data_IF_607829597203
#
_entry.id   IF_607829597203
#
_cell.length_a   1.000
_cell.length_b   1.000
_cell.length_c   1.000
_cell.angle_alpha   90.00
_cell.angle_beta   90.00
_cell.angle_gamma   90.00
#
_symmetry.space_group_name_H-M   'P 1'
#
loop_
_entity.id
_entity.type
_entity.pdbx_description
1 polymer ?
#
# COMPACT_ATOMS: atom_id res chain seq x y z
N UNK A 1 29.96 -24.69 10.73
CA UNK A 1 28.77 -23.88 10.40
C UNK A 1 28.76 -22.72 10.82
N UNK A 2 28.79 -21.39 10.15
CA UNK A 2 28.58 -20.30 10.42
C UNK A 2 27.52 -19.88 10.77
N UNK A 3 27.34 -18.82 11.65
CA UNK A 3 26.08 -18.51 11.58
C UNK A 3 25.32 -17.48 10.45
N UNK A 4 24.11 -18.66 9.39
CA UNK A 4 23.22 -18.07 8.32
C UNK A 4 23.02 -16.73 8.81
N UNK A 5 23.64 -15.89 8.24
CA UNK A 5 22.84 -14.45 8.26
C UNK A 5 21.28 -14.47 7.67
N UNK A 6 20.89 -14.15 8.70
CA UNK A 6 19.03 -14.22 8.27
C UNK A 6 19.47 -12.80 7.16
N UNK A 7 18.74 -13.10 5.70
CA UNK A 7 19.25 -12.13 5.00
C UNK A 7 17.37 -10.83 5.71
N UNK A 8 17.84 -10.32 6.27
CA UNK A 8 16.61 -9.25 6.19
C UNK A 8 15.65 -8.21 5.16
N UNK A 9 14.74 -9.18 5.02
CA UNK A 9 13.75 -9.09 3.66
C UNK A 9 12.60 -8.88 3.79
N UNK A 10 11.53 -8.26 3.16
CA UNK A 10 10.01 -8.61 3.42
C UNK A 10 9.71 -10.14 3.09
N UNK A 11 8.46 -10.63 3.86
CA UNK A 11 8.06 -12.01 3.33
C UNK A 11 7.35 -11.96 2.25
N UNK A 12 7.42 -13.37 1.32
CA UNK A 12 6.97 -13.54 -0.15
C UNK A 12 5.32 -13.32 0.32
N UNK A 13 4.94 -14.10 1.47
CA UNK A 13 3.28 -14.23 1.82
C UNK A 13 2.80 -12.69 1.71
N UNK A 14 3.24 -12.03 3.10
CA UNK A 14 2.96 -10.66 3.14
C UNK A 14 3.29 -10.05 2.26
N UNK A 15 3.98 -9.99 0.83
CA UNK A 15 4.26 -9.14 0.26
C UNK A 15 3.01 -8.82 -1.17
N UNK A 16 2.65 -10.44 -1.49
CA UNK A 16 1.72 -10.52 -2.21
C UNK A 16 0.37 -9.95 -1.66
N UNK A 17 0.08 -10.26 -0.62
CA UNK A 17 -1.05 -9.56 0.10
C UNK A 17 -1.20 -8.02 -0.05
N UNK A 18 0.03 -7.60 0.50
CA UNK A 18 0.34 -5.98 0.31
C UNK A 18 0.26 -5.99 -1.24
N UNK A 19 0.73 -6.43 -2.32
CA UNK A 19 0.53 -5.76 -3.20
C UNK A 19 -1.41 -6.13 -4.37
N UNK A 20 -1.63 -7.35 -3.51
CA UNK A 20 -2.94 -7.39 -4.08
C UNK A 20 -4.04 -6.35 -3.57
N UNK A 21 -3.59 -6.09 -2.47
CA UNK A 21 -4.56 -4.89 -1.54
C UNK A 21 -4.48 -3.92 -2.30
N UNK A 22 -3.08 -3.14 -2.73
CA UNK A 22 -3.01 -2.24 -3.33
C UNK A 22 -3.22 -2.15 -4.84
N UNK A 23 -3.51 -3.49 -5.58
CA UNK A 23 -4.69 -3.69 -7.08
C UNK A 23 -5.67 -3.26 -6.65
N UNK A 24 -6.04 -3.71 -5.25
CA UNK A 24 -7.52 -3.13 -5.18
C UNK A 24 -8.07 -1.58 -4.96
N UNK A 25 -7.16 -0.78 -4.60
CA UNK A 25 -6.56 0.42 -4.44
C UNK A 25 -6.81 0.99 -5.94
N UNK A 26 -6.05 1.03 -6.42
CA UNK A 26 -6.23 1.08 -8.30
C UNK A 26 -6.91 0.40 -9.04
N UNK A 27 -7.36 -0.21 -8.45
CA UNK A 27 -9.23 -0.66 -8.94
C UNK A 27 -10.01 0.57 -8.48
N UNK A 28 -10.21 0.79 -7.48
CA UNK A 28 -10.85 1.78 -7.10
C UNK A 28 -11.05 2.83 -7.43
N UNK A 29 -9.59 3.31 -7.62
CA UNK A 29 -9.26 4.86 -8.24
C UNK A 29 -9.75 4.83 -10.26
N UNK A 30 -10.08 3.42 -10.45
CA UNK A 30 -10.45 2.81 -11.96
C UNK A 30 -12.10 3.66 -11.76
N UNK A 31 -12.28 4.72 -12.85
CA UNK A 31 -13.77 5.08 -12.94
C UNK A 31 -14.19 4.15 -14.59
N UNK A 32 -13.55 3.38 -15.46
CA UNK A 32 -13.43 3.30 -16.84
C UNK A 32 -13.33 1.92 -16.85
N UNK A 33 -13.49 1.40 -17.00
CA UNK A 33 -13.13 -0.34 -17.41
C UNK A 33 -11.90 -0.41 -18.52
N UNK A 34 -11.71 0.33 -19.03
CA UNK A 34 -10.21 0.56 -19.51
C UNK A 34 -9.12 0.90 -18.53
N UNK A 35 -9.37 1.53 -17.75
CA UNK A 35 -8.42 1.93 -16.40
C UNK A 35 -8.28 0.71 -15.63
N UNK A 36 -9.49 -0.35 -14.88
CA UNK A 36 -9.76 -1.44 -14.74
C UNK A 36 -8.73 -2.51 -15.36
N UNK A 37 -8.40 -2.25 -17.28
CA UNK A 37 -7.92 -3.68 -17.82
C UNK A 37 -6.23 -2.98 -16.96
N UNK A 38 -6.07 -1.44 -17.14
CA UNK A 38 -4.79 -1.31 -16.82
C UNK A 38 -3.91 -1.71 -15.60
N UNK A 39 -4.61 -1.57 -14.38
CA UNK A 39 -4.70 -1.99 -13.45
C UNK A 39 -4.38 -3.22 -13.04
N UNK A 40 -5.25 -3.99 -14.13
CA UNK A 40 -4.70 -6.00 -14.01
C UNK A 40 -3.53 -6.00 -14.77
N UNK A 41 -3.08 -5.24 -15.67
CA UNK A 41 -1.96 -5.49 -16.41
C UNK A 41 -0.65 -5.44 -15.89
N UNK A 42 -0.70 -4.08 -15.15
CA UNK A 42 0.22 -4.10 -13.61
C UNK A 42 0.24 -4.83 -12.45
N UNK A 43 -0.95 -5.24 -12.00
CA UNK A 43 -1.05 -5.98 -11.64
C UNK A 43 -0.15 -7.18 -11.99
N UNK A 44 -0.38 -7.72 -12.60
CA UNK A 44 -0.17 -9.41 -13.44
C UNK A 44 1.73 -8.55 -13.53
N UNK A 45 2.19 -7.64 -14.40
CA UNK A 45 3.53 -7.48 -14.04
C UNK A 45 4.01 -7.21 -12.68
N UNK A 46 3.83 -7.28 -11.82
CA UNK A 46 3.56 -6.53 -10.49
C UNK A 46 3.94 -8.22 -9.68
N UNK A 47 3.05 -9.29 -9.72
CA UNK A 47 2.94 -10.52 -9.26
C UNK A 47 4.01 -11.05 -9.93
N UNK A 48 4.70 -11.02 -11.40
CA UNK A 48 5.84 -11.21 -11.78
C UNK A 48 6.85 -10.99 -11.38
N UNK A 49 6.64 -9.76 -11.16
CA UNK A 49 8.08 -9.53 -10.30
C UNK A 49 8.30 -9.86 -8.99
N UNK A 50 7.40 -9.99 -8.18
CA UNK A 50 7.48 -10.79 -6.95
C UNK A 50 7.79 -12.57 -7.05
N UNK A 51 7.30 -13.05 -7.74
CA UNK A 51 7.58 -14.49 -8.35
C UNK A 51 8.86 -15.12 -9.10
N UNK A 52 9.74 -13.57 -9.53
CA UNK A 52 10.70 -13.58 -9.84
C UNK A 52 11.90 -13.96 -9.16
N UNK A 53 11.51 -13.55 -7.84
CA UNK A 53 11.99 -13.84 -6.16
C UNK A 53 12.36 -15.59 -5.81
N UNK A 54 11.31 -16.09 -6.12
CA UNK A 54 11.33 -17.17 -5.67
C UNK A 54 11.71 -18.41 -6.85
N UNK A 55 11.85 -17.96 -8.43
CA UNK A 55 12.26 -18.78 -9.07
C UNK A 55 13.67 -19.10 -9.47
N UNK A 56 14.10 -17.61 -8.59
CA UNK A 56 15.55 -17.01 -8.98
C UNK A 56 16.10 -18.36 -7.48
N UNK A 57 15.48 -18.14 -6.62
CA UNK A 57 16.16 -19.47 -5.38
C UNK A 57 16.08 -20.67 -5.94
N UNK A 58 14.99 -20.89 -6.50
CA UNK A 58 15.33 -22.55 -7.41
C UNK A 58 15.86 -22.68 -8.08
N UNK A 59 16.86 -22.27 -8.15
CA UNK A 59 18.35 -22.36 -9.20
C UNK A 59 17.73 -21.33 -10.62
N UNK A 60 16.80 -21.32 -11.26
CA UNK A 60 16.33 -20.92 -12.38
C UNK A 60 17.04 -19.44 -12.81
N UNK A 61 18.05 -18.94 -12.77
CA UNK A 61 18.85 -17.76 -12.95
C UNK A 61 18.27 -17.15 -14.17
N UNK A 62 18.08 -17.64 -14.88
CA UNK A 62 17.80 -17.22 -16.78
C UNK A 62 16.69 -16.74 -16.72
N UNK A 63 15.32 -17.98 -15.85
CA UNK A 63 14.15 -17.58 -15.99
C UNK A 63 13.57 -16.32 -15.12
N UNK A 64 14.03 -16.85 -13.57
CA UNK A 64 13.91 -15.40 -12.84
C UNK A 64 14.31 -13.94 -13.77
N UNK A 65 15.87 -14.05 -14.45
CA UNK A 65 15.67 -12.62 -15.28
C UNK A 65 14.74 -12.46 -16.36
N UNK A 66 14.47 -13.31 -16.88
CA UNK A 66 13.45 -12.89 -17.88
C UNK A 66 11.88 -12.50 -16.94
N UNK A 67 11.72 -13.08 -16.12
CA UNK A 67 10.59 -12.59 -15.29
C UNK A 67 10.65 -10.82 -14.78
N UNK A 68 12.02 -10.85 -14.11
CA UNK A 68 12.29 -9.32 -14.09
C UNK A 68 12.02 -8.37 -14.80
N UNK A 69 12.71 -8.94 -16.26
CA UNK A 69 12.75 -7.92 -17.26
C UNK A 69 11.19 -8.09 -17.67
N UNK A 70 10.23 -8.88 -18.05
CA UNK A 70 9.16 -8.71 -18.39
C UNK A 70 7.92 -8.11 -16.99
N UNK A 71 8.45 -8.20 -15.99
CA UNK A 71 7.44 -7.77 -14.95
C UNK A 71 7.76 -6.17 -14.99
N UNK A 72 8.51 -6.16 -14.95
CA UNK A 72 9.51 -4.47 -15.06
C UNK A 72 8.64 -3.65 -16.67
N UNK A 73 8.81 -4.22 -17.58
CA UNK A 73 8.02 -3.89 -18.66
C UNK A 73 6.78 -4.03 -18.76
N UNK A 74 6.12 -4.81 -18.22
CA UNK A 74 4.91 -4.67 -18.42
C UNK A 74 4.45 -3.19 -17.29
N UNK A 75 4.88 -3.21 -16.43
CA UNK A 75 4.49 -1.90 -15.24
C UNK A 75 5.23 -0.64 -15.79
N UNK A 76 6.23 -0.36 -16.49
CA UNK A 76 6.34 0.32 -17.68
C UNK A 76 5.36 0.62 -18.64
N UNK A 77 5.04 -0.54 -19.17
CA UNK A 77 3.69 -0.55 -20.20
C UNK A 77 1.97 0.18 -19.65
N UNK A 78 1.79 -0.36 -18.16
CA UNK A 78 0.83 0.30 -17.38
C UNK A 78 0.91 1.72 -17.10
N UNK A 79 1.97 1.69 -16.24
CA UNK A 79 2.76 3.35 -16.47
C UNK A 79 2.08 4.29 -17.69
N UNK A 80 2.85 4.11 -19.11
CA UNK A 80 2.64 4.67 -20.20
C UNK A 80 1.04 4.86 -20.70
N UNK A 81 0.42 3.40 -20.42
CA UNK A 81 -0.91 3.33 -21.20
C UNK A 81 -1.87 4.60 -20.06
N UNK A 82 -1.05 4.60 -18.70
CA UNK A 82 -2.25 5.55 -17.77
C UNK A 82 -1.93 7.01 -17.81
N UNK A 83 -0.96 7.78 -18.47
CA UNK A 83 -0.79 8.96 -19.18
C UNK A 83 -1.51 8.90 -20.13
N UNK A 84 -2.56 7.59 -21.12
CA UNK A 84 -3.02 8.08 -22.22
C UNK A 84 -4.44 6.91 -21.63
N UNK A 85 -4.80 7.19 -20.41
CA UNK A 85 -5.90 6.70 -20.02
C UNK A 85 -7.33 7.79 -20.31
N UNK A 86 -8.64 7.33 -21.13
CA UNK A 86 -9.31 8.02 -21.16
C UNK A 86 -10.33 8.83 -20.12
N UNK A 87 -10.47 9.86 -19.81
CA UNK A 87 -10.84 10.67 -18.41
C UNK A 87 -10.50 12.28 -18.35
N UNK A 88 -11.13 13.04 -17.97
CA UNK A 88 -10.56 14.21 -17.52
C UNK A 88 -9.26 14.13 -16.81
N UNK A 89 -8.59 15.46 -16.98
CA UNK A 89 -7.28 15.41 -16.67
C UNK A 89 -7.01 15.01 -15.37
N UNK A 90 -7.83 15.68 -14.37
CA UNK A 90 -7.93 15.30 -12.95
C UNK A 90 -7.88 13.69 -12.70
N UNK A 91 -9.13 12.97 -13.18
CA UNK A 91 -9.32 11.85 -13.09
C UNK A 91 -8.10 11.15 -13.48
N UNK A 92 -7.39 11.17 -14.74
CA UNK A 92 -6.22 10.70 -15.41
C UNK A 92 -4.98 11.08 -14.26
N UNK A 93 -4.61 12.28 -13.37
CA UNK A 93 -3.87 12.57 -12.63
C UNK A 93 -4.19 11.53 -11.34
N UNK A 94 -5.47 10.81 -10.79
CA UNK A 94 -5.74 10.77 -9.99
C UNK A 94 -4.86 9.14 -10.01
N UNK A 95 -6.03 8.32 -11.04
CA UNK A 95 -5.46 7.32 -11.44
C UNK A 95 -4.23 6.64 -12.21
N UNK A 96 -3.21 7.51 -12.69
CA UNK A 96 -1.58 7.56 -12.33
C UNK A 96 -0.83 7.40 -11.35
N UNK A 97 -1.22 8.75 -10.58
CA UNK A 97 -1.12 8.61 -9.26
C UNK A 97 -1.38 7.52 -8.36
N UNK A 98 -2.57 6.65 -8.44
CA UNK A 98 -2.47 4.91 -8.16
C UNK A 98 -1.35 3.79 -8.77
N UNK A 99 -1.55 4.12 -9.96
CA UNK A 99 -0.43 3.29 -10.71
C UNK A 99 1.28 3.29 -9.84
N UNK A 100 1.15 4.79 -10.36
CA UNK A 100 2.79 4.87 -9.26
C UNK A 100 2.95 4.48 -8.19
N UNK A 101 1.97 4.91 -7.26
CA UNK A 101 1.71 4.49 -5.80
C UNK A 101 1.98 2.78 -5.89
N UNK A 102 1.31 2.09 -6.51
CA UNK A 102 1.46 0.66 -6.65
C UNK A 102 2.33 -0.17 -7.05
N UNK A 103 3.48 0.84 -7.95
CA UNK A 103 4.23 0.43 -8.34
C UNK A 103 6.01 0.61 -6.92
N UNK A 104 5.43 1.67 -6.11
CA UNK A 104 5.70 2.12 -4.82
C UNK A 104 5.94 0.95 -4.33
N UNK A 105 4.56 0.21 -4.27
CA UNK A 105 4.41 -0.56 -2.95
C UNK A 105 5.66 -2.01 -3.27
N UNK A 106 5.52 -1.94 -4.42
CA UNK A 106 5.58 -3.28 -5.26
C UNK A 106 7.51 -3.29 -5.02
N UNK A 107 7.80 -1.98 -5.59
CA UNK A 107 9.15 -1.97 -4.81
C UNK A 107 9.75 -1.98 -3.70
N UNK A 108 8.75 -1.10 -2.61
CA UNK A 108 9.38 -1.21 -1.31
C UNK A 108 9.45 -3.08 -0.59
N UNK A 109 8.23 -3.65 -1.13
CA UNK A 109 7.96 -5.00 -0.95
C UNK A 109 9.18 -6.00 -1.63
N UNK A 110 9.41 -5.46 -3.00
CA UNK A 110 10.37 -6.00 -3.75
C UNK A 110 12.17 -5.48 -3.41
N UNK A 111 12.47 -5.17 -2.45
CA UNK A 111 13.74 -3.94 -2.50
C UNK A 111 14.52 -4.32 -3.34
N UNK A 112 15.15 -3.23 -4.23
CA UNK A 112 16.32 -2.89 -5.02
C UNK A 112 17.41 -2.88 -3.86
N UNK A 113 16.85 -2.23 -2.97
CA UNK A 113 17.98 -1.83 -1.59
C UNK A 113 17.36 -1.62 -0.67
N UNK A 114 17.93 -2.41 0.87
CA UNK A 114 16.93 -2.84 1.74
C UNK A 114 16.61 -1.25 2.90
N UNK A 115 17.32 -0.04 2.66
CA UNK A 115 17.67 1.09 3.32
C UNK A 115 16.31 1.38 2.87
N UNK A 116 15.16 1.12 1.60
CA UNK A 116 14.22 1.60 0.85
C UNK A 116 13.30 1.57 0.94
N UNK A 117 12.96 0.29 1.72
CA UNK A 117 11.73 -0.64 1.99
C UNK A 117 10.53 -0.02 2.73
N UNK A 118 10.92 0.25 3.73
CA UNK A 118 9.97 1.34 4.69
C UNK A 118 9.60 2.48 3.70
N UNK A 119 10.36 3.57 3.26
CA UNK A 119 9.85 4.36 2.62
C UNK A 119 9.33 4.49 1.08
N UNK A 120 9.70 3.80 0.21
CA UNK A 120 8.71 3.20 -0.65
C UNK A 120 7.65 3.11 -0.41
N UNK A 121 7.08 2.10 0.32
CA UNK A 121 5.78 1.96 1.03
C UNK A 121 5.12 2.99 1.12
N UNK A 122 5.83 4.05 2.59
CA UNK A 122 5.35 5.29 2.91
C UNK A 122 5.28 6.01 1.57
N UNK A 123 5.68 6.28 0.44
CA UNK A 123 5.85 7.16 -0.73
C UNK A 123 4.28 6.64 -1.13
N UNK A 124 3.82 5.32 -1.97
CA UNK A 124 2.85 4.46 -2.22
C UNK A 124 1.93 5.15 -1.07
N UNK A 125 2.14 4.54 -0.28
CA UNK A 125 0.28 5.26 0.30
C UNK A 125 -0.05 6.47 0.54
N UNK A 126 1.17 7.35 0.58
CA UNK A 126 0.78 8.64 0.56
C UNK A 126 0.14 9.23 -1.07
N UNK A 127 0.90 8.68 -1.93
CA UNK A 127 0.04 8.58 -3.35
C UNK A 127 -0.94 8.33 -3.35
N UNK A 128 -1.60 7.16 -3.13
CA UNK A 128 -2.91 6.56 -3.16
C UNK A 128 -4.16 7.57 -2.31
N UNK A 129 -3.30 7.95 -1.29
CA UNK A 129 -4.31 8.99 -0.51
C UNK A 129 -4.67 10.11 -1.20
N UNK A 130 -3.63 10.54 -1.61
CA UNK A 130 -3.32 12.03 -2.71
C UNK A 130 -4.51 11.66 -3.83
N UNK A 131 -4.16 10.93 -4.32
CA UNK A 131 -5.09 9.91 -5.67
C UNK A 131 -6.58 9.99 -4.84
N UNK A 132 -6.88 9.18 -4.04
CA UNK A 132 -7.95 9.53 -3.61
C UNK A 132 -8.74 10.51 -3.04
N UNK A 133 -7.99 11.57 -2.55
CA UNK A 133 -8.44 13.13 -2.48
C UNK A 133 -8.76 13.54 -3.88
N UNK A 134 -7.82 13.61 -4.89
CA UNK A 134 -7.91 14.42 -5.75
C UNK A 134 -8.94 13.56 -7.11
N UNK A 135 -9.23 12.26 -6.50
CA UNK A 135 -10.32 11.89 -7.38
C UNK A 135 -11.73 12.22 -6.89
N UNK A 136 -11.75 12.13 -5.42
CA UNK A 136 -12.90 12.95 -4.45
C UNK A 136 -13.31 14.36 -4.92
N UNK A 137 -11.95 15.08 -4.63
CA UNK A 137 -12.51 16.22 -5.48
C UNK A 137 -12.76 16.90 -6.90
N UNK A 138 -12.63 15.67 -7.63
CA UNK A 138 -12.83 16.33 -9.17
C UNK A 138 -14.06 15.66 -9.67
N UNK A 139 -14.68 14.32 -8.57
CA UNK A 139 -15.61 13.97 -9.53
C UNK A 139 -16.57 13.11 -8.08
N UNK A 140 -18.02 13.37 -8.30
CA UNK A 140 -18.82 13.53 -7.43
C UNK A 140 -18.61 11.75 -6.99
N UNK A 141 -17.74 11.46 -6.09
CA UNK A 141 -17.29 9.75 -5.89
C UNK A 141 -18.57 9.34 -4.88
N UNK A 142 -19.11 7.97 -5.09
CA UNK A 142 -20.27 7.67 -3.71
C UNK A 142 -19.16 7.49 -2.64
N UNK A 143 -19.84 7.83 -1.48
CA UNK A 143 -19.13 7.86 -0.04
C UNK A 143 -18.42 6.10 0.20
N UNK A 144 -19.27 5.48 -0.14
CA UNK A 144 -18.81 3.57 -0.18
C UNK A 144 -17.74 3.07 -0.71
N UNK A 145 -17.35 3.75 -1.69
CA UNK A 145 -16.33 3.48 -2.85
C UNK A 145 -15.12 4.32 -2.58
N UNK A 146 -15.32 5.56 -1.75
CA UNK A 146 -13.85 6.26 -0.88
C UNK A 146 -13.57 5.44 0.22
N UNK A 147 -14.62 5.14 0.71
CA UNK A 147 -14.66 4.48 2.17
C UNK A 147 -13.49 3.53 2.03
N UNK A 148 -14.14 2.70 1.08
CA UNK A 148 -13.47 1.66 0.45
C UNK A 148 -12.13 1.51 0.14
N UNK A 149 -12.11 2.51 -0.94
CA UNK A 149 -10.78 2.89 -1.20
C UNK A 149 -9.56 3.26 0.02
N UNK A 150 -9.79 4.14 1.24
CA UNK A 150 -9.45 4.44 1.90
C UNK A 150 -9.04 3.18 3.03
N UNK A 151 -9.85 2.42 3.24
CA UNK A 151 -9.56 1.23 3.99
C UNK A 151 -8.74 0.27 2.85
N UNK A 152 -8.60 0.31 1.91
CA UNK A 152 -7.72 -0.51 0.99
C UNK A 152 -6.56 -0.08 1.40
N UNK A 153 -6.12 1.17 1.56
CA UNK A 153 -4.98 1.81 1.16
C UNK A 153 -4.50 1.59 2.87
N UNK A 154 -5.32 1.95 3.46
CA UNK A 154 -4.25 1.48 5.23
C UNK A 154 -4.13 -0.04 5.51
N UNK A 155 -5.15 -1.29 4.59
CA UNK A 155 -4.77 -2.25 4.26
C UNK A 155 -3.33 -2.75 3.98
N UNK A 156 -3.15 -1.92 2.64
CA UNK A 156 -2.04 -2.15 2.23
C UNK A 156 -0.88 -1.58 2.60
N UNK A 157 -0.50 -0.81 3.54
CA UNK A 157 -0.17 -0.30 4.08
C UNK A 157 0.48 -0.97 5.74
N UNK A 158 -0.47 -0.99 6.58
CA UNK A 158 -0.63 -2.52 7.42
C UNK A 158 0.38 -3.66 7.04
N UNK A 159 -0.22 -4.40 6.06
CA UNK A 159 0.17 -5.96 5.42
C UNK A 159 1.50 -5.43 4.90
N UNK A 160 2.09 -4.71 4.28
CA UNK A 160 3.54 -4.09 3.86
C UNK A 160 4.55 -4.33 5.20
N UNK A 161 3.49 -3.50 6.41
CA UNK A 161 4.86 -3.13 6.93
C UNK A 161 5.02 -4.22 7.83
N UNK A 162 3.23 -4.98 8.02
CA UNK A 162 3.62 -6.32 8.77
C UNK A 162 4.68 -7.61 7.69
N UNK A 163 4.73 -7.43 6.56
CA UNK A 163 5.46 -7.99 5.57
C UNK A 163 7.30 -7.69 5.84
N UNK A 164 7.68 -6.26 6.19
CA UNK A 164 8.88 -5.94 6.26
C UNK A 164 9.46 -6.56 7.93
N UNK A 165 8.36 -6.58 9.12
CA UNK A 165 8.83 -6.73 10.00
C UNK A 165 8.86 -8.13 10.16
N UNK A 166 7.81 -8.85 9.82
CA UNK A 166 8.26 -10.09 9.88
C UNK A 166 9.21 -10.91 9.06
N UNK A 167 9.55 -9.88 7.84
CA UNK A 167 10.89 -10.61 6.92
C UNK A 167 12.53 -10.18 7.78
N UNK A 168 12.46 -9.05 8.48
CA UNK A 168 13.52 -8.85 9.22
C UNK A 168 13.81 -9.53 10.64
N UNK A 169 12.82 -10.23 11.22
CA UNK A 169 12.15 -11.39 12.35
C UNK A 169 12.53 -12.54 12.12
N UNK A 170 12.34 -13.52 11.51
CA UNK A 170 12.06 -15.02 11.37
C UNK A 170 12.81 -14.90 9.55
N UNK A 171 13.28 -13.73 8.76
CA UNK A 171 13.68 -14.27 7.55
C UNK A 171 12.96 -14.30 6.41
N UNK A 172 13.07 -14.30 4.89
CA UNK A 172 12.29 -14.00 3.89
C UNK A 172 11.60 -15.29 3.70
N UNK A 173 12.32 -16.49 4.17
CA UNK A 173 12.50 -17.74 3.71
C UNK A 173 11.32 -19.04 4.82
N UNK A 174 11.27 -17.58 5.54
CA UNK A 174 10.41 -18.68 7.19
C UNK A 174 8.72 -18.70 5.79
N UNK A 175 8.14 -20.01 6.36
CA UNK A 175 6.60 -20.59 6.31
C UNK A 175 6.04 -19.38 6.95
N UNK A 176 5.43 -18.43 6.44
CA UNK A 176 4.89 -17.32 6.98
C UNK A 176 3.37 -17.02 7.30
N UNK A 177 2.93 -17.63 6.06
CA UNK A 177 1.69 -17.96 5.28
C UNK A 177 0.17 -17.99 6.40
N UNK A 178 0.33 -18.79 7.67
CA UNK A 178 -0.45 -18.70 8.24
C UNK A 178 -0.86 -17.37 9.09
N UNK A 179 0.73 -16.91 9.31
CA UNK A 179 0.74 -15.28 10.43
C UNK A 179 -0.25 -14.31 9.65
N UNK A 180 0.58 -14.16 8.68
CA UNK A 180 0.41 -13.40 7.39
C UNK A 180 -1.24 -13.51 7.25
N UNK A 181 -2.48 -14.37 7.12
CA UNK A 181 -3.42 -14.02 6.75
C UNK A 181 -4.20 -13.96 8.06
N UNK A 182 -3.87 -14.78 9.32
CA UNK A 182 -4.72 -14.02 10.31
C UNK A 182 -4.77 -12.77 10.56
N UNK A 183 -3.01 -11.86 9.98
CA UNK A 183 -2.89 -10.37 10.61
C UNK A 183 -3.71 -9.82 9.33
N UNK A 184 -3.70 -10.24 8.18
CA UNK A 184 -4.80 -9.67 6.98
C UNK A 184 -6.28 -10.03 7.30
N UNK A 185 -6.26 -10.91 8.05
CA UNK A 185 -8.28 -11.17 8.18
C UNK A 185 -8.51 -10.04 9.24
N UNK A 186 -7.87 -10.15 10.59
CA UNK A 186 -7.66 -9.29 11.88
C UNK A 186 -7.87 -7.88 11.09
N UNK A 187 -7.03 -7.00 10.32
CA UNK A 187 -6.92 -6.13 9.57
C UNK A 187 -7.81 -5.49 8.48
N UNK A 188 -8.72 -6.36 7.84
CA UNK A 188 -9.96 -6.62 7.16
C UNK A 188 -11.19 -6.25 8.55
N UNK A 189 -11.13 -7.29 9.31
CA UNK A 189 -12.28 -7.18 10.52
C UNK A 189 -12.04 -5.65 10.79
N UNK A 190 -10.96 -5.22 11.42
CA UNK A 190 -10.84 -3.49 12.05
C UNK A 190 -11.81 -2.90 10.90
N UNK A 191 -11.40 -2.63 9.85
CA UNK A 191 -11.57 -2.02 8.62
C UNK A 191 -12.92 -2.04 8.22
N UNK A 192 -13.49 -3.21 8.11
CA UNK A 192 -15.00 -3.48 8.28
C UNK A 192 -15.88 -3.06 8.97
N UNK A 193 -15.25 -2.99 10.59
CA UNK A 193 -16.05 -2.24 11.95
C UNK A 193 -15.54 -0.72 11.55
N UNK A 194 -14.77 -0.21 11.54
CA UNK A 194 -14.29 1.25 11.64
C UNK A 194 -15.21 1.77 10.30
N UNK A 195 -15.08 1.15 9.04
CA UNK A 195 -16.06 1.15 7.89
C UNK A 195 -17.33 1.14 8.25
N UNK A 196 -18.04 0.28 9.04
CA UNK A 196 -19.83 0.68 9.40
C UNK A 196 -19.87 1.53 10.49
N UNK A 197 -19.03 1.88 11.74
CA UNK A 197 -19.21 2.91 12.23
C UNK A 197 -18.97 4.03 11.28
N UNK A 198 -18.29 4.24 10.52
CA UNK A 198 -18.19 5.33 9.75
C UNK A 198 -19.75 5.90 8.73
N UNK A 199 -20.21 4.74 8.14
CA UNK A 199 -20.98 4.62 7.70
C UNK A 199 -22.71 5.18 8.04
N UNK A 200 -23.19 4.07 9.26
CA UNK A 200 -23.93 4.47 10.48
C UNK A 200 -23.61 5.63 10.74
N UNK A 201 -22.15 6.42 11.30
CA UNK A 201 -22.35 7.97 11.72
C UNK A 201 -22.75 9.06 10.37
N UNK A 202 -22.52 8.42 9.24
CA UNK A 202 -22.59 9.58 8.76
C UNK A 202 -24.00 9.35 7.87
N UNK A 203 -24.78 8.85 8.19
CA UNK A 203 -26.22 8.15 8.54
C UNK A 203 -27.17 9.55 9.06
N UNK A 204 -26.23 10.36 9.92
CA UNK A 204 -27.15 10.94 11.00
C UNK A 204 -26.78 12.17 10.81
N UNK A 205 -27.95 12.60 10.56
CA UNK A 205 -28.18 14.45 10.30
C UNK A 205 -28.02 15.22 11.31
N UNK A 206 -26.09 15.43 11.31
CA UNK A 206 -25.59 15.93 12.45
C UNK A 206 -26.01 17.72 11.63
N UNK A 207 -26.08 18.90 12.99
CA UNK A 207 -25.81 20.03 12.83
C UNK A 207 -24.75 20.29 11.27
N UNK A 208 -24.59 21.29 10.66
CA UNK A 208 -23.45 21.89 10.08
C UNK A 208 -22.46 21.93 11.03
N UNK A 209 -21.78 21.02 11.25
CA UNK A 209 -20.38 21.67 11.82
C UNK A 209 -18.97 22.53 11.25
N UNK A 210 -18.86 23.73 11.20
CA UNK A 210 -17.69 24.66 10.69
C UNK A 210 -16.61 23.77 10.05
N UNK A 211 -16.19 23.65 8.80
CA UNK A 211 -14.82 22.70 8.64
C UNK A 211 -13.75 23.39 9.28
N UNK A 212 -13.95 24.59 9.76
CA UNK A 212 -12.75 25.32 10.67
C UNK A 212 -12.96 24.30 12.32
N UNK A 213 -13.89 24.08 12.74
CA UNK A 213 -13.89 22.96 13.95
C UNK A 213 -13.10 21.40 13.40
N UNK A 214 -13.67 21.03 12.82
CA UNK A 214 -12.91 20.01 12.22
C UNK A 214 -11.58 19.84 11.90
N UNK A 215 -10.93 21.26 11.24
CA UNK A 215 -9.55 21.31 10.79
C UNK A 215 -8.52 21.59 12.34
N UNK A 216 -9.41 22.55 13.32
CA UNK A 216 -8.77 22.53 14.16
C UNK A 216 -8.91 21.69 15.37
N UNK A 217 -9.84 20.41 15.37
CA UNK A 217 -10.24 19.10 15.73
C UNK A 217 -8.62 18.09 15.39
N UNK A 218 -8.87 18.27 13.76
CA UNK A 218 -7.77 17.33 13.56
C UNK A 218 -6.04 17.61 13.77
N UNK A 219 -5.94 19.17 13.41
CA UNK A 219 -4.57 19.84 14.09
C UNK A 219 -4.52 19.11 16.01
N UNK A 220 -5.30 19.24 16.21
CA UNK A 220 -5.11 19.23 17.86
C UNK A 220 -4.86 17.46 17.83
N UNK A 221 -5.77 16.94 17.46
CA UNK A 221 -5.13 15.58 17.30
C UNK A 221 -3.29 14.97 16.92
N UNK A 222 -3.04 15.60 15.34
CA UNK A 222 -2.20 15.62 14.91
C UNK A 222 -1.11 16.20 15.87
N UNK A 223 -1.20 16.76 16.66
CA UNK A 223 -0.22 17.51 18.00
C UNK A 223 -0.17 17.11 18.77
N UNK A 224 -1.15 16.45 19.30
CA UNK A 224 -1.02 15.42 20.10
C UNK A 224 -0.15 13.85 19.85
N UNK A 225 -0.78 13.54 18.95
CA UNK A 225 0.45 12.46 18.14
C UNK A 225 1.63 12.84 18.18
N UNK A 226 1.75 13.85 17.97
CA UNK A 226 3.27 14.66 17.38
C UNK A 226 3.79 14.54 18.81
N UNK A 227 3.37 15.80 19.54
CA UNK A 227 3.75 15.40 21.37
C UNK A 227 4.15 14.14 21.95
N UNK A 228 2.85 12.70 21.85
CA UNK A 228 3.53 11.59 21.61
C UNK A 228 4.36 10.66 21.69
N UNK A 229 4.85 11.08 19.95
CA UNK A 229 5.79 10.43 19.35
C UNK A 229 7.04 11.00 19.77
N UNK A 230 7.14 11.92 19.81
CA UNK A 230 8.62 12.76 20.70
C UNK A 230 8.66 12.14 22.12
N UNK A 231 7.53 12.18 22.79
CA UNK A 231 7.66 11.84 24.50
C UNK A 231 8.57 10.76 24.54
N UNK A 232 8.09 9.81 23.54
CA UNK A 232 8.63 8.40 23.81
C UNK A 232 10.37 8.23 22.90
N UNK A 233 10.60 9.31 22.36
CA UNK A 233 12.25 9.17 21.65
C UNK A 233 12.96 9.53 22.99
N UNK A 234 12.21 10.35 23.82
CA UNK A 234 13.55 10.45 25.30
C UNK A 234 13.78 9.43 25.87
N UNK A 235 12.87 8.71 25.83
CA UNK A 235 13.17 6.72 26.70
C UNK A 235 14.21 6.40 26.18
N UNK A 236 14.07 6.43 24.97
CA UNK A 236 15.75 5.66 23.78
C UNK A 236 16.95 6.51 23.97
N UNK A 237 16.87 7.11 24.63
CA UNK A 237 18.13 8.18 24.25
C UNK A 237 18.64 8.20 26.10
N UNK A 238 18.05 7.73 26.85
CA UNK A 238 18.17 7.35 28.49
C UNK A 238 19.09 6.29 28.64
N UNK A 239 19.59 5.24 28.07
CA UNK A 239 19.90 4.03 28.22
C UNK A 239 21.90 4.33 27.87
N UNK A 240 22.51 5.14 27.96
CA UNK A 240 24.16 5.02 27.99
C UNK A 240 24.40 4.87 29.04
N UNK A 241 24.25 4.59 30.02
CA UNK A 241 25.38 4.25 31.54
C UNK A 241 25.99 2.89 31.73
#
# INVERSE_FOLDING_TARGET
MGPSSIVKQPTYAGGAFAVLAAACVTGVLASRSVQVSIAGVETIGSLLLLGSGVVRRRGYRVLGGSLVVGGSGIVCLALGLSFLAPGGPFERLSFLGGTVAMACVVLGVFPLYRSWTRPLVGIGVALFSCSLVGLAWATNIGGPRLLLGVGLTIVTWDVAEHAITLGDDVGRSARTYTVSVTHLAGSLGVGLAAGTVAVAVSSVQLPPIPIAALALLLGAFLLLLFVLFLGDSEWLSGRRD
#
